data_IF_983839096328
#
_entry.id   IF_983839096328
#
_cell.length_a   1.000
_cell.length_b   1.000
_cell.length_c   1.000
_cell.angle_alpha   90.00
_cell.angle_beta   90.00
_cell.angle_gamma   90.00
#
_symmetry.space_group_name_H-M   'P 1'
#
loop_
_entity.id
_entity.type
_entity.pdbx_description
1 polymer ?
#
# COMPACT_ATOMS: atom_id res chain seq x y z
N UNK A 1 -11.72 -31.73 26.40
CA UNK A 1 -11.42 -31.67 25.06
C UNK A 1 -12.49 -31.40 23.27
N UNK A 2 -13.03 -30.28 23.99
CA UNK A 2 -14.17 -30.31 23.16
C UNK A 2 -14.13 -28.38 22.55
N UNK A 3 -13.53 -27.79 22.93
CA UNK A 3 -13.23 -26.27 22.27
C UNK A 3 -13.25 -26.24 20.62
N UNK A 4 -12.71 -27.19 19.91
CA UNK A 4 -12.19 -27.15 18.39
C UNK A 4 -13.75 -27.32 18.03
N UNK A 5 -14.35 -27.99 17.88
CA UNK A 5 -15.62 -28.29 17.70
C UNK A 5 -16.71 -27.59 17.18
N UNK A 6 -16.95 -26.97 18.44
CA UNK A 6 -17.54 -25.15 18.78
C UNK A 6 -17.39 -24.16 18.34
N UNK A 7 -15.82 -23.93 17.82
CA UNK A 7 -15.02 -22.88 17.59
C UNK A 7 -15.28 -22.78 15.91
N UNK A 8 -15.88 -24.31 15.45
CA UNK A 8 -16.30 -24.29 13.87
C UNK A 8 -17.76 -23.60 13.28
N UNK A 9 -18.62 -24.00 14.35
CA UNK A 9 -19.62 -23.30 14.59
C UNK A 9 -20.21 -22.22 14.83
N UNK A 10 -19.30 -21.46 15.24
CA UNK A 10 -18.87 -19.94 15.62
C UNK A 10 -18.21 -19.20 14.95
N UNK A 11 -17.66 -20.12 14.14
CA UNK A 11 -16.52 -19.73 12.84
C UNK A 11 -17.05 -18.54 12.00
N UNK A 12 -18.28 -18.88 11.24
CA UNK A 12 -19.16 -17.80 10.48
C UNK A 12 -19.10 -16.20 11.31
N UNK A 13 -19.45 -16.20 12.52
CA UNK A 13 -19.83 -15.05 13.39
C UNK A 13 -18.39 -14.47 13.83
N UNK A 14 -16.87 -15.25 14.40
CA UNK A 14 -16.04 -14.76 14.35
C UNK A 14 -15.02 -14.58 13.47
N UNK A 15 -15.07 -15.37 12.04
CA UNK A 15 -14.66 -14.86 10.57
C UNK A 15 -14.98 -13.43 10.11
N UNK A 16 -16.84 -13.11 10.45
CA UNK A 16 -17.52 -11.38 10.41
C UNK A 16 -16.93 -10.75 11.46
N UNK A 17 -16.53 -10.75 13.06
CA UNK A 17 -15.37 -10.47 13.43
C UNK A 17 -14.07 -9.92 13.33
N UNK A 18 -13.30 -11.10 12.42
CA UNK A 18 -12.00 -10.89 12.23
C UNK A 18 -12.05 -9.76 10.95
N UNK A 19 -12.68 -9.89 10.37
CA UNK A 19 -12.76 -8.98 8.90
C UNK A 19 -13.22 -7.96 9.65
N UNK A 20 -14.39 -7.42 10.38
CA UNK A 20 -14.52 -6.11 11.04
C UNK A 20 -13.46 -5.50 11.70
N UNK A 21 -12.39 -6.41 12.67
CA UNK A 21 -11.67 -5.80 13.29
C UNK A 21 -10.57 -5.58 12.74
N UNK A 22 -10.14 -6.06 11.26
CA UNK A 22 -9.24 -6.03 10.22
C UNK A 22 -9.34 -4.94 9.81
N UNK A 23 -10.34 -4.61 9.18
CA UNK A 23 -11.19 -3.18 8.65
C UNK A 23 -11.19 -1.91 9.25
N UNK A 24 -11.31 -2.22 10.56
CA UNK A 24 -10.89 -1.13 11.82
C UNK A 24 -9.42 -0.70 12.07
N UNK A 25 -8.79 -1.35 12.18
CA UNK A 25 -6.99 -1.93 12.51
C UNK A 25 -6.29 -0.99 10.97
N UNK A 26 -7.03 -1.18 9.95
CA UNK A 26 -6.75 -0.82 8.35
C UNK A 26 -6.82 0.75 8.11
N UNK A 27 -8.34 0.89 8.93
CA UNK A 27 -8.77 2.49 8.91
C UNK A 27 -7.79 2.95 9.78
N UNK A 28 -7.70 2.75 10.70
CA UNK A 28 -6.72 3.43 11.75
C UNK A 28 -5.25 3.43 11.78
N UNK A 29 -4.47 2.85 10.88
CA UNK A 29 -3.27 2.32 10.16
C UNK A 29 -3.22 3.31 9.12
N UNK A 30 -4.07 3.65 8.25
CA UNK A 30 -4.61 5.03 7.31
C UNK A 30 -4.46 6.50 7.95
N UNK A 31 -5.77 6.48 8.54
CA UNK A 31 -5.14 7.57 9.75
C UNK A 31 -3.92 7.86 10.66
N UNK A 32 -3.37 6.75 10.81
CA UNK A 32 -1.69 7.31 11.59
C UNK A 32 -1.04 7.33 10.24
N UNK A 33 -0.76 6.58 9.77
CA UNK A 33 0.11 6.91 8.25
C UNK A 33 0.03 8.10 7.93
N UNK A 34 -1.40 8.86 7.46
CA UNK A 34 -1.61 10.41 7.52
C UNK A 34 -0.72 11.17 8.17
N UNK A 35 -0.94 11.21 9.33
CA UNK A 35 -0.51 12.08 9.82
C UNK A 35 1.26 12.00 10.59
N UNK A 36 1.83 10.78 10.12
CA UNK A 36 3.07 10.41 10.16
C UNK A 36 3.84 11.11 9.32
N UNK A 37 4.67 11.56 9.90
CA UNK A 37 5.32 12.72 8.78
C UNK A 37 6.54 11.99 8.43
N UNK A 38 7.09 10.72 9.22
CA UNK A 38 8.20 10.55 9.45
C UNK A 38 8.54 9.30 8.01
N UNK A 39 9.47 8.94 7.32
CA UNK A 39 9.14 8.48 5.97
C UNK A 39 9.78 7.05 6.34
N UNK A 40 10.23 6.98 7.51
CA UNK A 40 10.99 5.17 7.85
C UNK A 40 9.72 4.59 8.33
N UNK A 41 8.85 4.70 8.72
CA UNK A 41 7.72 4.12 9.70
C UNK A 41 6.21 3.87 8.90
N UNK A 42 5.74 2.76 8.36
CA UNK A 42 4.69 2.95 7.64
C UNK A 42 4.05 1.62 8.63
N UNK A 43 3.24 2.12 8.70
CA UNK A 43 1.89 1.00 9.78
C UNK A 43 1.02 0.61 8.83
N UNK A 44 1.06 -1.11 9.37
CA UNK A 44 -0.04 -1.80 8.77
C UNK A 44 -0.36 -3.13 9.18
N UNK A 45 -1.73 -3.41 9.10
CA UNK A 45 -2.93 -4.00 9.38
C UNK A 45 -2.19 -5.64 8.81
N UNK A 46 -2.40 -6.86 9.74
CA UNK A 46 -2.37 -8.11 9.74
C UNK A 46 -2.33 -8.83 8.22
N UNK A 47 -4.07 -7.78 8.01
CA UNK A 47 -4.55 -8.90 6.57
C UNK A 47 -4.28 -8.09 5.44
N UNK A 48 -3.16 -6.40 5.55
CA UNK A 48 -3.65 -5.81 4.72
C UNK A 48 -3.42 -6.26 3.29
N UNK A 49 -2.58 -7.71 3.38
CA UNK A 49 -2.48 -8.34 1.73
C UNK A 49 -3.88 -7.97 0.85
N UNK A 50 -5.30 -8.55 1.80
CA UNK A 50 -5.98 -8.95 1.52
C UNK A 50 -6.94 -7.80 1.16
N UNK A 51 -7.27 -6.74 2.25
CA UNK A 51 -7.61 -5.61 2.83
C UNK A 51 -7.08 -4.29 1.98
N UNK A 52 -5.59 -4.18 1.45
CA UNK A 52 -5.45 -3.62 0.37
C UNK A 52 -6.06 -3.69 -1.44
N UNK A 53 -6.67 -4.82 -1.51
CA UNK A 53 -7.23 -4.93 -2.93
C UNK A 53 -8.44 -4.87 -3.11
N UNK A 54 -9.15 -4.36 -1.66
CA UNK A 54 -10.55 -3.93 -1.51
C UNK A 54 -10.21 -2.07 -1.16
N UNK A 55 -9.61 -2.07 -0.23
CA UNK A 55 -9.72 -0.07 -0.15
C UNK A 55 -9.45 0.01 -1.26
N UNK A 56 -9.93 1.02 -1.89
CA UNK A 56 -9.78 2.40 -2.54
C UNK A 56 -8.94 3.21 -2.43
N UNK A 57 -8.16 3.25 -1.40
CA UNK A 57 -6.88 4.28 -1.29
C UNK A 57 -5.73 3.68 -1.07
N UNK A 58 -5.68 2.05 -0.92
CA UNK A 58 -4.79 1.33 -1.03
C UNK A 58 -4.53 1.10 -2.15
N UNK A 59 -5.19 0.97 -3.27
CA UNK A 59 -5.62 1.01 -4.74
C UNK A 59 -5.52 2.04 -5.08
N UNK A 60 -5.95 3.24 -4.94
CA UNK A 60 -5.02 4.60 -5.46
C UNK A 60 -3.85 4.76 -5.02
N UNK A 61 -3.13 4.32 -4.24
CA UNK A 61 -1.67 4.69 -3.51
C UNK A 61 -0.65 4.12 -4.43
N UNK A 62 -1.39 2.71 -4.51
CA UNK A 62 -0.52 1.77 -5.80
C UNK A 62 -0.40 2.24 -6.96
N UNK A 63 -1.68 2.54 -7.24
CA UNK A 63 -1.76 3.09 -9.03
C UNK A 63 -0.77 4.42 -8.85
N UNK A 64 -0.86 5.48 -8.01
CA UNK A 64 0.15 6.58 -8.04
C UNK A 64 1.48 6.57 -8.03
N UNK A 65 1.95 5.26 -7.27
CA UNK A 65 3.60 4.71 -7.04
C UNK A 65 3.52 3.86 -8.57
N UNK A 66 3.03 3.43 -9.38
CA UNK A 66 2.98 3.13 -10.86
C UNK A 66 3.19 4.25 -11.71
N UNK A 67 2.16 5.33 -11.64
CA UNK A 67 2.30 6.38 -12.84
C UNK A 67 3.54 7.04 -12.17
N UNK A 68 3.89 7.38 -10.79
CA UNK A 68 5.31 8.07 -10.40
C UNK A 68 6.91 7.61 -11.18
N UNK A 69 6.76 5.81 -11.18
CA UNK A 69 7.75 5.03 -11.81
C UNK A 69 7.39 5.74 -13.14
N UNK A 70 6.83 5.23 -13.77
CA UNK A 70 6.88 5.92 -15.07
C UNK A 70 7.48 7.10 -15.36
N UNK A 71 6.56 8.14 -14.81
CA UNK A 71 7.07 9.77 -14.64
C UNK A 71 8.58 10.10 -14.60
N UNK A 72 9.23 9.25 -13.46
CA UNK A 72 10.78 9.42 -13.20
C UNK A 72 11.26 8.98 -13.86
N UNK A 73 11.34 7.60 -14.52
CA UNK A 73 11.88 7.14 -15.83
C UNK A 73 11.65 8.14 -17.21
N UNK A 74 10.86 8.52 -17.76
CA UNK A 74 10.68 9.79 -18.07
C UNK A 74 11.25 11.00 -18.07
N UNK A 75 11.64 11.36 -16.96
CA UNK A 75 12.47 12.39 -16.23
C UNK A 75 14.05 11.89 -16.37
N UNK A 76 14.12 10.64 -16.51
CA UNK A 76 15.13 10.06 -16.16
C UNK A 76 16.11 10.26 -17.98
N UNK A 77 14.73 9.36 -18.77
CA UNK A 77 15.75 9.76 -19.95
C UNK A 77 15.57 11.08 -20.60
N UNK A 78 14.76 12.00 -20.54
CA UNK A 78 14.78 13.11 -21.08
C UNK A 78 16.25 14.03 -20.68
N UNK A 79 16.53 13.51 -19.14
CA UNK A 79 17.94 14.11 -18.18
C UNK A 79 19.28 13.71 -19.58
N UNK A 80 19.06 12.02 -19.64
CA UNK A 80 20.08 12.02 -20.16
C UNK A 80 20.31 12.27 -22.04
N UNK A 81 19.59 12.59 -22.15
CA UNK A 81 19.55 12.99 -23.60
C UNK A 81 19.84 14.26 -23.79
N UNK A 82 19.36 15.26 -22.69
CA UNK A 82 20.03 16.85 -22.58
C UNK A 82 21.39 16.96 -22.59
N UNK A 83 21.64 15.69 -21.28
CA UNK A 83 23.21 15.44 -21.45
C UNK A 83 23.89 15.32 -22.75
N UNK A 84 23.77 13.82 -23.54
CA UNK A 84 24.07 13.94 -24.60
C UNK A 84 24.02 14.65 -25.57
N UNK A 85 22.95 15.91 -25.48
CA UNK A 85 23.40 16.66 -26.75
C UNK A 85 23.91 18.04 -26.21
N UNK A 86 24.50 18.14 -25.12
CA UNK A 86 25.26 19.16 -24.33
C UNK A 86 26.38 18.90 -24.79
N UNK A 87 27.03 17.74 -24.68
CA UNK A 87 28.54 16.75 -24.80
C UNK A 87 28.72 16.95 -26.16
N UNK A 88 27.97 16.58 -27.21
CA UNK A 88 27.67 16.73 -28.26
C UNK A 88 28.23 18.26 -29.01
N UNK A 89 27.74 19.34 -28.30
CA UNK A 89 27.85 20.54 -28.75
C UNK A 89 29.02 21.16 -28.69
N UNK A 90 29.64 20.44 -27.54
CA UNK A 90 31.05 20.82 -26.56
C UNK A 90 32.24 20.11 -27.43
N UNK A 91 31.95 19.73 -28.26
CA UNK A 91 33.26 18.62 -29.12
C UNK A 91 32.84 19.47 -30.54
#
# INVERSE_FOLDING_TARGET
>A
MFLIPSLFFFFKLTAIFIIFLETLLHIWAHRRNSRNTNPCIYFRSPLHVVSSQFCAICRSESSMKRVKMIQDERIRIRRLHQFDFVTRTLT
#
